data_IF_416185990705
#
_entry.id   IF_416185990705
#
_cell.length_a   1.000
_cell.length_b   1.000
_cell.length_c   1.000
_cell.angle_alpha   90.00
_cell.angle_beta   90.00
_cell.angle_gamma   90.00
#
_symmetry.space_group_name_H-M   'P 1'
#
loop_
_entity.id
_entity.type
_entity.pdbx_description
1 polymer ?
#
# COMPACT_ATOMS: atom_id res chain seq x y z
N UNK A 1 -10.64 -5.44 15.28
CA UNK A 1 -9.08 -5.56 16.09
C UNK A 1 -8.89 -6.96 15.69
N UNK A 2 -7.57 -7.18 14.50
CA UNK A 2 -7.32 -8.71 14.28
C UNK A 2 -6.27 -8.32 15.16
N UNK A 3 -5.63 -9.73 15.51
CA UNK A 3 -4.19 -10.14 16.17
C UNK A 3 -3.52 -10.16 15.47
N UNK A 4 -3.10 -9.29 15.17
CA UNK A 4 -1.36 -9.25 13.65
C UNK A 4 -0.14 -10.15 14.47
N UNK A 5 -0.10 -10.45 15.16
CA UNK A 5 1.69 -11.18 15.89
C UNK A 5 0.98 -12.02 16.98
N UNK A 6 1.10 -13.03 17.32
CA UNK A 6 1.22 -13.84 18.49
C UNK A 6 2.72 -14.62 18.51
N UNK A 7 4.07 -14.10 18.99
CA UNK A 7 5.13 -14.51 19.49
C UNK A 7 4.95 -15.99 20.41
N UNK A 8 5.02 -17.18 20.00
CA UNK A 8 4.89 -18.45 21.11
C UNK A 8 6.16 -19.04 20.90
N UNK A 9 6.97 -19.68 22.24
CA UNK A 9 7.92 -20.53 21.79
C UNK A 9 7.67 -22.25 21.55
N UNK A 10 7.96 -22.91 20.70
CA UNK A 10 7.06 -23.87 19.57
C UNK A 10 6.14 -24.81 20.89
N UNK A 11 5.30 -24.59 20.15
CA UNK A 11 3.86 -25.60 20.40
C UNK A 11 2.91 -26.26 19.06
N UNK A 12 2.86 -28.02 19.01
CA UNK A 12 2.26 -28.35 18.23
C UNK A 12 0.75 -28.34 17.84
N UNK A 13 0.15 -27.64 18.80
CA UNK A 13 -1.38 -27.32 18.83
C UNK A 13 -1.99 -25.85 18.42
N UNK A 14 -1.41 -24.95 17.28
CA UNK A 14 -1.56 -23.61 16.96
C UNK A 14 -2.69 -22.85 16.57
N UNK A 15 -3.84 -24.00 16.05
CA UNK A 15 -4.89 -23.22 15.51
C UNK A 15 -6.15 -22.76 16.88
N UNK A 16 -6.29 -24.61 17.45
CA UNK A 16 -7.31 -24.33 18.29
C UNK A 16 -7.00 -23.39 19.72
N UNK A 17 -5.81 -23.08 19.92
CA UNK A 17 -5.18 -22.14 21.09
C UNK A 17 -5.56 -20.38 20.24
N UNK A 18 -4.94 -20.14 19.01
CA UNK A 18 -5.09 -18.83 18.71
C UNK A 18 -6.08 -18.33 18.67
N UNK A 19 -7.89 -19.02 18.96
CA UNK A 19 -9.29 -18.38 19.02
C UNK A 19 -9.28 -18.29 20.43
N UNK A 20 -8.65 -19.02 21.48
CA UNK A 20 -8.79 -18.46 22.70
C UNK A 20 -8.46 -17.75 23.44
N UNK A 21 -6.75 -17.25 22.76
CA UNK A 21 -5.96 -15.94 23.26
C UNK A 21 -6.49 -15.45 22.51
N UNK A 22 -7.52 -14.61 21.23
CA UNK A 22 -8.22 -13.37 20.39
C UNK A 22 -9.17 -13.22 21.74
N UNK A 23 -9.81 -13.96 21.99
CA UNK A 23 -10.96 -13.61 22.73
C UNK A 23 -10.48 -13.13 24.46
N UNK A 24 -9.54 -13.33 24.95
CA UNK A 24 -9.30 -13.26 26.45
C UNK A 24 -8.09 -11.92 26.10
N UNK A 25 -7.88 -11.83 24.60
CA UNK A 25 -6.74 -10.38 24.47
C UNK A 25 -7.67 -9.09 24.50
N UNK A 26 -9.10 -9.36 24.25
CA UNK A 26 -9.89 -8.46 23.82
C UNK A 26 -10.55 -8.27 25.62
N UNK A 27 -10.50 -8.99 26.40
CA UNK A 27 -10.43 -8.46 28.16
C UNK A 27 -9.31 -7.67 28.65
N UNK A 28 -8.03 -8.54 28.21
CA UNK A 28 -6.95 -7.28 28.61
C UNK A 28 -6.86 -6.37 28.23
N UNK A 29 -7.09 -6.38 26.66
CA UNK A 29 -6.98 -4.50 25.94
C UNK A 29 -7.88 -3.58 26.71
N UNK A 30 -9.23 -4.06 27.03
CA UNK A 30 -10.48 -3.44 28.11
C UNK A 30 -10.09 -3.20 28.90
N UNK A 31 -9.17 -4.06 30.05
CA UNK A 31 -8.59 -3.60 31.32
C UNK A 31 -7.65 -2.73 31.01
N UNK A 32 -6.21 -2.37 30.06
CA UNK A 32 -5.35 -1.35 30.02
C UNK A 32 -6.21 -0.20 29.52
N UNK A 33 -7.51 -0.06 28.67
CA UNK A 33 -8.40 1.13 28.25
C UNK A 33 -8.62 1.45 29.41
N UNK A 34 -9.17 1.00 30.68
CA UNK A 34 -9.77 1.66 31.77
C UNK A 34 -8.39 2.48 32.59
N UNK A 35 -7.36 2.18 32.00
CA UNK A 35 -6.03 2.90 32.48
C UNK A 35 -5.05 2.39 33.48
N UNK A 36 -5.21 1.25 33.40
CA UNK A 36 -4.37 0.36 34.00
C UNK A 36 -2.98 0.28 33.08
N UNK A 37 -2.08 0.65 33.83
CA UNK A 37 -0.63 0.48 33.33
C UNK A 37 0.60 -1.08 33.37
N UNK A 38 -0.29 -1.87 34.48
CA UNK A 38 0.51 -3.07 34.25
C UNK A 38 -0.97 -4.31 34.86
N UNK A 39 -0.68 -5.62 34.28
CA UNK A 39 -1.32 -6.53 35.26
C UNK A 39 -0.29 -7.41 35.68
N UNK A 40 -0.34 -8.22 36.78
CA UNK A 40 0.67 -8.71 37.81
C UNK A 40 -0.34 -10.03 38.58
N UNK A 41 -0.42 -10.90 38.18
CA UNK A 41 -0.52 -12.32 38.96
C UNK A 41 -0.01 -13.35 39.63
N UNK A 42 -0.19 -14.10 40.50
CA UNK A 42 -0.13 -14.65 41.01
C UNK A 42 -1.05 -16.06 41.51
N UNK A 43 -2.11 -15.15 41.79
CA UNK A 43 -3.01 -16.00 42.48
C UNK A 43 -3.75 -17.08 41.37
N UNK A 44 -4.06 -18.31 41.65
CA UNK A 44 -4.61 -19.16 40.54
C UNK A 44 -6.54 -18.44 40.37
N UNK A 45 -6.98 -17.84 40.49
CA UNK A 45 -7.92 -17.78 40.46
C UNK A 45 -8.13 -16.65 39.94
N UNK A 46 -7.05 -15.51 39.72
CA UNK A 46 -7.17 -14.58 39.66
C UNK A 46 -6.57 -14.96 37.48
N UNK A 47 -5.49 -15.68 37.46
CA UNK A 47 -4.94 -16.42 36.70
C UNK A 47 -6.14 -16.97 35.74
N UNK A 48 -7.23 -17.71 36.03
CA UNK A 48 -8.02 -18.41 35.51
C UNK A 48 -9.16 -17.40 34.75
N UNK A 49 -9.23 -16.19 35.36
CA UNK A 49 -9.85 -14.93 35.08
C UNK A 49 -9.49 -14.48 33.49
N UNK A 50 -8.19 -14.10 33.91
CA UNK A 50 -7.39 -14.49 32.11
C UNK A 50 -6.97 -15.10 31.30
N UNK A 51 -6.55 -15.73 31.63
CA UNK A 51 -5.89 -17.26 30.80
C UNK A 51 -6.87 -18.92 31.28
N UNK A 52 -7.89 -18.87 31.36
CA UNK A 52 -8.96 -19.88 31.78
C UNK A 52 -8.62 -21.47 31.29
N UNK A 53 -7.59 -21.37 30.40
CA UNK A 53 -7.58 -22.47 29.48
C UNK A 53 -6.36 -23.03 29.88
N UNK A 54 -5.24 -22.33 30.25
CA UNK A 54 -3.74 -22.72 31.07
C UNK A 54 -3.90 -22.70 32.41
N UNK A 55 -4.13 -24.27 32.47
CA UNK A 55 -4.01 -25.37 34.26
C UNK A 55 -3.10 -24.87 34.94
N UNK A 56 -1.92 -25.05 34.02
CA UNK A 56 -0.60 -24.59 35.12
C UNK A 56 0.55 -23.30 34.97
N UNK A 57 -0.31 -22.40 34.82
CA UNK A 57 0.07 -21.05 34.93
C UNK A 57 0.04 -20.57 36.75
N UNK A 58 1.25 -20.02 36.27
CA UNK A 58 2.29 -19.66 38.04
C UNK A 58 2.05 -18.54 38.52
N UNK A 59 2.18 -18.09 37.14
CA UNK A 59 1.92 -16.18 37.66
C UNK A 59 1.57 -15.94 36.12
N UNK A 60 1.28 -14.06 35.74
CA UNK A 60 1.32 -13.73 34.79
C UNK A 60 2.13 -11.92 35.41
N UNK A 61 2.39 -11.75 33.87
CA UNK A 61 2.47 -10.23 33.57
C UNK A 61 2.13 -9.91 32.62
N UNK A 62 1.45 -8.65 32.87
CA UNK A 62 1.28 -7.88 31.00
C UNK A 62 1.18 -6.57 31.06
N UNK A 63 1.89 -5.97 30.56
CA UNK A 63 2.17 -4.33 30.41
C UNK A 63 1.10 -3.79 29.16
N UNK A 64 0.61 -2.64 28.80
CA UNK A 64 -0.07 -2.38 27.75
C UNK A 64 1.28 -1.87 26.57
N UNK A 65 1.15 -1.60 25.41
CA UNK A 65 1.92 -1.29 24.37
C UNK A 65 0.82 0.04 23.39
N UNK A 66 1.17 1.82 24.19
CA UNK A 66 0.53 2.76 23.81
C UNK A 66 1.34 3.59 23.47
N UNK A 67 0.64 4.65 22.96
CA UNK A 67 1.30 5.94 22.66
C UNK A 67 1.20 7.33 23.65
N UNK A 68 1.57 7.70 23.33
CA UNK A 68 1.37 9.18 24.70
C UNK A 68 -0.34 9.38 24.89
N UNK A 69 -0.76 9.37 23.69
CA UNK A 69 -2.08 9.57 23.95
C UNK A 69 -3.10 9.10 24.76
N UNK A 70 -2.33 7.65 24.91
CA UNK A 70 -2.84 6.73 25.62
C UNK A 70 -4.18 5.38 24.39
N UNK A 71 -3.31 5.74 23.20
CA UNK A 71 -4.12 4.84 22.13
C UNK A 71 -3.28 3.19 22.50
N UNK A 72 -3.95 2.60 22.61
CA UNK A 72 -3.65 1.28 22.49
C UNK A 72 -2.87 0.22 21.30
N UNK A 73 -1.88 -0.22 21.00
CA UNK A 73 -1.45 -0.84 20.64
C UNK A 73 -1.70 -2.33 20.64
N UNK A 74 -1.29 -2.84 21.46
CA UNK A 74 -1.18 -3.97 22.30
C UNK A 74 -0.80 -4.57 23.35
N UNK A 75 -0.78 -5.46 24.10
CA UNK A 75 0.06 -6.04 24.87
C UNK A 75 1.01 -7.08 25.29
N UNK A 76 2.14 -6.75 26.13
CA UNK A 76 3.52 -7.87 26.53
C UNK A 76 2.85 -8.56 26.97
N UNK A 77 2.68 -9.70 27.22
CA UNK A 77 2.37 -10.88 28.64
C UNK A 77 3.89 -11.55 28.59
N UNK A 78 4.21 -12.11 29.69
CA UNK A 78 4.88 -13.34 30.23
C UNK A 78 4.09 -13.78 30.84
N UNK A 79 3.68 -15.35 30.95
CA UNK A 79 3.60 -16.10 31.83
C UNK A 79 4.41 -17.21 32.35
N UNK A 80 4.45 -17.85 33.46
CA UNK A 80 5.42 -18.65 34.30
C UNK A 80 6.85 -18.06 33.96
N UNK A 81 7.08 -16.60 34.01
CA UNK A 81 8.24 -16.08 35.13
C UNK A 81 9.44 -16.45 36.03
N UNK A 82 10.20 -16.62 35.94
CA UNK A 82 10.75 -17.37 36.80
C UNK A 82 11.00 -16.59 38.79
N UNK A 83 11.43 -14.77 38.35
CA UNK A 83 11.10 -14.16 39.45
C UNK A 83 10.51 -12.94 39.86
N UNK A 84 9.42 -12.31 40.06
CA UNK A 84 8.84 -11.03 39.49
C UNK A 84 9.05 -10.16 39.74
N UNK A 85 10.03 -10.05 41.39
CA UNK A 85 10.21 -8.27 41.70
C UNK A 85 10.63 -7.46 40.78
N UNK A 86 11.68 -7.79 40.09
CA UNK A 86 12.56 -6.15 39.60
C UNK A 86 11.51 -6.87 38.07
N UNK A 87 10.95 -7.72 37.55
CA UNK A 87 10.34 -8.37 36.12
C UNK A 87 9.23 -7.59 36.16
N UNK A 88 8.08 -6.37 37.03
CA UNK A 88 6.93 -5.33 36.60
C UNK A 88 7.86 -4.45 35.70
N UNK A 89 8.70 -3.83 36.59
CA UNK A 89 9.78 -2.43 36.13
C UNK A 89 10.34 -3.02 34.32
N UNK A 90 10.91 -3.89 34.17
CA UNK A 90 11.64 -4.76 33.25
C UNK A 90 10.67 -4.71 32.33
N UNK A 91 9.28 -4.98 32.46
CA UNK A 91 8.05 -5.23 31.63
C UNK A 91 7.50 -3.79 30.79
N UNK A 92 7.56 -2.83 32.08
CA UNK A 92 7.05 -1.57 31.84
C UNK A 92 8.13 -0.95 30.79
N UNK A 93 9.59 -1.22 31.12
CA UNK A 93 10.28 -0.43 30.19
C UNK A 93 10.34 -0.74 29.51
N UNK A 94 9.82 -2.77 28.92
CA UNK A 94 9.98 -2.66 27.31
C UNK A 94 8.61 -2.49 26.79
N UNK A 95 7.61 -1.94 27.52
CA UNK A 95 6.53 -2.13 26.93
C UNK A 95 6.68 -0.54 26.09
N UNK A 96 7.54 0.63 26.85
CA UNK A 96 7.69 1.78 26.17
C UNK A 96 8.50 1.48 25.05
N UNK A 97 9.44 1.02 25.14
CA UNK A 97 10.38 0.72 24.06
C UNK A 97 9.32 0.14 22.75
N UNK A 98 8.89 -1.09 22.64
CA UNK A 98 7.44 -1.37 22.03
C UNK A 98 6.86 -0.36 21.30
N UNK A 99 6.15 0.31 22.24
CA UNK A 99 5.53 1.87 21.81
C UNK A 99 6.01 2.94 20.92
N UNK A 100 7.31 2.69 21.26
CA UNK A 100 8.53 3.95 20.38
C UNK A 100 9.07 3.29 19.24
N UNK A 101 9.05 1.87 19.49
CA UNK A 101 9.03 1.61 17.88
C UNK A 101 8.01 1.22 17.13
N UNK A 102 7.07 0.96 17.31
CA UNK A 102 5.45 0.97 16.93
C UNK A 102 5.50 2.30 16.08
N UNK A 103 5.77 3.13 16.96
CA UNK A 103 5.53 4.40 16.52
C UNK A 103 6.32 5.04 15.31
N UNK A 104 7.74 4.36 15.61
CA UNK A 104 8.96 4.60 14.36
C UNK A 104 8.07 3.92 13.07
N UNK A 105 7.73 2.98 13.35
CA UNK A 105 7.34 2.38 11.84
C UNK A 105 6.53 2.59 11.53
N UNK A 106 5.41 2.91 12.32
CA UNK A 106 4.47 3.71 11.51
C UNK A 106 4.62 5.24 11.11
N UNK A 107 5.52 5.88 11.66
CA UNK A 107 6.04 7.35 11.10
C UNK A 107 6.67 7.06 9.59
N UNK A 108 7.41 5.85 9.55
CA UNK A 108 8.22 5.69 8.90
C UNK A 108 7.48 5.23 7.49
N UNK A 109 6.13 4.24 7.55
CA UNK A 109 5.43 3.63 6.35
C UNK A 109 4.82 4.98 5.96
N UNK A 110 4.02 5.78 6.74
CA UNK A 110 3.81 7.25 6.44
C UNK A 110 4.71 8.13 5.76
N UNK A 111 5.78 8.30 6.26
CA UNK A 111 6.57 8.79 5.16
C UNK A 111 7.16 8.48 3.85
N UNK A 112 7.33 6.59 3.40
CA UNK A 112 7.26 6.16 2.87
C UNK A 112 6.38 6.06 1.79
N UNK A 113 5.00 5.78 2.37
CA UNK A 113 3.54 6.03 1.56
C UNK A 113 3.85 8.02 0.97
N UNK A 114 3.81 8.81 1.29
CA UNK A 114 4.22 10.19 1.22
C UNK A 114 4.93 10.71 0.00
N UNK A 115 6.31 9.72 0.34
CA UNK A 115 7.23 9.63 -0.93
C UNK A 115 7.54 8.93 -2.11
N UNK A 116 5.78 7.80 -1.83
CA UNK A 116 5.45 6.77 -3.08
C UNK A 116 4.55 7.04 -4.08
N UNK A 117 3.79 8.00 -3.18
CA UNK A 117 2.71 8.37 -4.26
C UNK A 117 2.49 9.79 -4.62
N UNK A 118 1.69 10.47 -6.07
CA UNK A 118 1.52 11.97 -6.41
C UNK A 118 0.52 12.30 -5.48
N UNK A 119 0.97 13.51 -4.98
CA UNK A 119 -0.01 14.55 -3.88
C UNK A 119 -1.33 14.74 -4.55
N UNK A 120 -1.24 15.14 -6.25
CA UNK A 120 -2.02 15.72 -6.42
C UNK A 120 -2.91 14.72 -7.03
N UNK A 121 -2.72 13.16 -7.27
CA UNK A 121 -3.40 12.13 -7.99
C UNK A 121 -4.01 11.30 -6.62
N UNK A 122 -3.37 10.97 -6.07
CA UNK A 122 -2.86 9.85 -5.48
C UNK A 122 -3.02 8.88 -5.84
N UNK A 123 -2.31 8.05 -7.36
CA UNK A 123 -1.61 7.37 -7.66
C UNK A 123 0.18 7.41 -7.06
N UNK A 124 0.66 6.19 -7.27
CA UNK A 124 1.86 6.26 -7.44
C UNK A 124 2.50 6.57 -8.19
N UNK A 125 3.46 7.79 -7.50
CA UNK A 125 4.34 8.34 -8.31
C UNK A 125 5.40 7.66 -8.93
N UNK A 126 6.90 8.34 -9.56
CA UNK A 126 8.30 7.79 -10.05
C UNK A 126 9.22 6.99 -9.15
N UNK A 127 9.22 7.33 -8.00
CA UNK A 127 9.76 6.63 -6.83
C UNK A 127 9.20 5.40 -6.64
N UNK A 128 7.96 5.47 -6.36
CA UNK A 128 7.80 3.93 -6.23
C UNK A 128 7.72 2.72 -7.90
N UNK A 129 7.08 4.21 -9.03
CA UNK A 129 7.68 3.03 -10.32
C UNK A 129 8.86 2.44 -10.19
N UNK A 130 10.07 3.21 -10.51
CA UNK A 130 11.70 2.58 -9.93
C UNK A 130 11.72 1.71 -9.24
N UNK A 131 11.04 1.71 -8.04
CA UNK A 131 11.19 0.58 -6.97
C UNK A 131 10.29 -0.40 -7.21
N UNK A 132 9.18 -0.58 -7.94
CA UNK A 132 8.50 -1.84 -8.65
C UNK A 132 8.99 -2.29 -9.56
N UNK A 133 9.83 -1.31 -10.36
CA UNK A 133 10.15 -1.97 -11.80
C UNK A 133 10.86 -3.23 -11.93
N UNK A 134 11.72 -3.54 -11.41
CA UNK A 134 12.41 -5.01 -10.83
C UNK A 134 11.73 -6.27 -10.25
N UNK A 135 10.75 -5.75 -9.83
CA UNK A 135 9.77 -7.10 -9.19
C UNK A 135 8.76 -7.23 -10.08
N UNK A 136 8.47 -6.78 -11.14
CA UNK A 136 7.13 -7.44 -12.06
C UNK A 136 7.83 -8.42 -13.10
N UNK A 137 9.49 -8.95 -13.69
CA UNK A 137 9.33 -9.83 -14.17
C UNK A 137 9.30 -11.48 -13.49
N UNK A 138 9.21 -11.03 -11.88
CA UNK A 138 8.43 -12.28 -10.82
C UNK A 138 6.80 -12.07 -10.61
N UNK A 139 6.41 -11.08 -10.60
CA UNK A 139 4.89 -11.26 -10.63
C UNK A 139 3.90 -11.91 -11.70
N UNK A 140 4.49 -11.90 -12.91
CA UNK A 140 3.77 -12.37 -14.33
C UNK A 140 4.14 -13.50 -14.27
N UNK A 141 3.13 -14.64 -14.77
CA UNK A 141 3.35 -16.13 -15.15
C UNK A 141 2.66 -16.61 -16.26
N UNK A 142 2.11 -15.57 -17.15
CA UNK A 142 1.90 -15.85 -18.78
C UNK A 142 2.54 -14.54 -19.38
N UNK A 143 2.03 -13.60 -19.03
CA UNK A 143 2.30 -12.13 -19.99
C UNK A 143 2.25 -10.45 -18.97
N UNK A 144 3.28 -9.88 -19.45
CA UNK A 144 3.72 -8.62 -18.70
C UNK A 144 2.90 -7.51 -20.09
N UNK A 145 2.73 -6.49 -19.59
CA UNK A 145 2.34 -5.67 -20.84
C UNK A 145 2.24 -3.87 -19.54
N UNK A 146 2.97 -2.80 -20.70
CA UNK A 146 3.46 -1.69 -20.27
C UNK A 146 2.19 -1.03 -21.10
N UNK A 147 1.50 0.21 -20.36
CA UNK A 147 1.05 0.98 -21.31
C UNK A 147 1.30 2.50 -20.53
N UNK A 148 1.78 2.83 -21.85
CA UNK A 148 2.47 4.62 -21.57
C UNK A 148 2.11 5.64 -22.04
N UNK A 149 1.48 6.62 -21.26
CA UNK A 149 0.31 7.38 -21.62
C UNK A 149 0.97 8.93 -21.34
N UNK A 150 0.62 9.64 -22.41
CA UNK A 150 1.15 10.61 -22.11
C UNK A 150 -0.40 12.16 -22.12
N UNK A 151 -0.47 13.19 -21.79
CA UNK A 151 -1.90 14.01 -21.94
C UNK A 151 -1.05 15.14 -22.89
N UNK A 152 -1.54 15.44 -24.34
CA UNK A 152 -1.56 15.73 -25.12
C UNK A 152 -2.03 17.37 -25.10
N UNK A 153 -1.52 18.58 -25.20
CA UNK A 153 -1.36 20.07 -24.87
C UNK A 153 -1.96 20.36 -23.58
N UNK A 154 -1.37 19.71 -22.60
CA UNK A 154 -1.64 20.36 -21.39
C UNK A 154 -1.10 21.55 -20.37
N UNK A 155 -0.16 22.06 -21.14
CA UNK A 155 0.21 23.41 -21.29
C UNK A 155 -0.33 24.34 -21.75
N UNK A 156 -0.65 24.03 -23.34
CA UNK A 156 -2.26 24.49 -23.60
C UNK A 156 -2.85 24.87 -22.95
N UNK A 157 -4.18 24.07 -22.08
CA UNK A 157 -4.78 23.73 -21.46
C UNK A 157 -4.65 24.90 -19.88
N UNK A 158 -3.78 24.43 -19.23
CA UNK A 158 -2.93 25.53 -18.41
C UNK A 158 -2.79 26.57 -18.60
N UNK A 159 -2.22 27.37 -19.91
CA UNK A 159 -2.48 28.46 -19.88
C UNK A 159 -3.61 29.33 -20.67
N UNK A 160 -4.68 28.61 -21.14
CA UNK A 160 -6.02 29.48 -21.51
C UNK A 160 -7.05 28.99 -20.33
N UNK A 161 -7.31 27.84 -19.73
CA UNK A 161 -8.42 27.67 -18.45
C UNK A 161 -7.73 27.68 -16.94
N UNK A 162 -5.95 28.06 -16.87
CA UNK A 162 -5.38 27.95 -15.34
C UNK A 162 -5.06 26.43 -14.94
N UNK A 163 -3.96 26.74 -14.31
CA UNK A 163 -3.33 25.16 -13.60
C UNK A 163 -4.68 23.94 -12.79
N UNK A 164 -6.05 24.83 -12.06
CA UNK A 164 -6.98 24.15 -12.02
C UNK A 164 -7.32 22.93 -13.50
N UNK A 165 -7.71 23.51 -14.11
CA UNK A 165 -7.82 22.69 -15.29
C UNK A 165 -7.15 21.58 -15.91
N UNK A 166 -5.91 21.81 -15.60
CA UNK A 166 -4.85 20.68 -16.22
C UNK A 166 -4.91 20.07 -14.83
N UNK A 167 -5.02 19.90 -13.81
CA UNK A 167 -5.03 19.63 -12.41
C UNK A 167 -6.30 18.62 -12.44
N UNK A 168 -7.75 19.22 -12.75
CA UNK A 168 -8.92 18.17 -13.11
C UNK A 168 -8.44 17.40 -14.38
N UNK A 169 -7.96 17.50 -15.39
CA UNK A 169 -7.62 17.02 -16.84
C UNK A 169 -6.92 15.67 -16.18
N UNK A 170 -5.11 15.84 -15.20
CA UNK A 170 -4.70 14.99 -15.10
C UNK A 170 -5.26 13.71 -13.94
N UNK A 171 -6.06 13.95 -12.98
CA UNK A 171 -7.20 13.31 -11.79
C UNK A 171 -8.31 12.49 -12.89
N UNK A 172 -8.78 13.00 -14.18
CA UNK A 172 -9.15 12.29 -14.76
C UNK A 172 -8.83 11.32 -15.43
N UNK A 173 -7.70 11.39 -15.82
CA UNK A 173 -6.24 10.19 -16.43
C UNK A 173 -6.47 9.50 -15.49
N UNK A 174 -6.07 9.54 -14.19
CA UNK A 174 -5.37 8.79 -13.46
C UNK A 174 -6.50 7.88 -12.66
N UNK A 175 -7.82 8.43 -12.75
CA UNK A 175 -9.39 7.54 -12.23
C UNK A 175 -9.53 6.63 -13.32
N UNK A 176 -9.37 6.89 -14.89
CA UNK A 176 -9.83 6.00 -15.91
C UNK A 176 -8.86 5.02 -15.77
N UNK A 177 -7.72 5.70 -15.79
CA UNK A 177 -6.04 4.51 -15.38
C UNK A 177 -6.51 3.66 -14.58
N UNK A 178 -6.74 4.25 -13.39
CA UNK A 178 -6.89 2.73 -11.75
C UNK A 178 -8.02 1.61 -12.05
N UNK A 179 -9.25 2.72 -12.98
CA UNK A 179 -10.40 2.25 -12.93
C UNK A 179 -10.28 0.51 -13.80
N UNK A 180 -9.61 0.89 -14.97
CA UNK A 180 -9.07 -0.26 -15.92
C UNK A 180 -7.88 -0.59 -15.34
N UNK A 181 -7.30 -0.71 -14.64
CA UNK A 181 -5.20 -1.71 -14.80
C UNK A 181 -5.60 -1.63 -12.95
N UNK A 182 -6.35 -0.81 -12.26
CA UNK A 182 -5.78 -1.13 -10.56
C UNK A 182 -5.02 -0.06 -10.20
N UNK A 183 -5.18 0.14 -8.93
CA UNK A 183 -4.12 1.22 -8.17
C UNK A 183 -2.93 0.70 -7.90
N UNK A 184 -2.36 -0.30 -7.92
CA UNK A 184 -0.96 -0.54 -7.20
C UNK A 184 -0.12 -1.25 -8.63
N UNK A 185 -0.82 -1.01 -10.01
CA UNK A 185 -0.12 -1.12 -10.88
C UNK A 185 -0.31 0.34 -11.69
N UNK A 186 -0.68 1.34 -11.32
CA UNK A 186 -0.64 2.71 -11.84
C UNK A 186 0.06 4.03 -11.26
N UNK A 187 0.72 4.60 -12.05
CA UNK A 187 1.62 5.50 -11.99
C UNK A 187 1.98 6.64 -12.80
N UNK A 188 2.57 8.06 -11.89
CA UNK A 188 1.92 9.40 -12.51
C UNK A 188 4.02 9.17 -12.94
N UNK A 189 4.56 9.23 -13.83
CA UNK A 189 6.17 9.22 -14.11
C UNK A 189 6.69 10.92 -14.23
N UNK A 190 5.96 11.55 -14.89
CA UNK A 190 6.49 13.08 -15.50
C UNK A 190 5.93 13.80 -15.23
N UNK A 191 5.50 14.96 -15.47
CA UNK A 191 4.04 16.24 -15.37
C UNK A 191 2.61 15.32 -15.92
N UNK A 192 2.80 15.34 -16.93
CA UNK A 192 1.84 14.76 -18.12
C UNK A 192 1.86 13.37 -18.56
N UNK A 193 2.97 12.46 -18.06
CA UNK A 193 3.60 11.17 -18.25
C UNK A 193 2.75 10.22 -17.13
N UNK A 194 2.11 9.04 -17.84
CA UNK A 194 1.91 7.95 -16.64
C UNK A 194 1.93 6.66 -17.39
N UNK A 195 1.93 5.50 -16.62
CA UNK A 195 2.61 4.36 -16.73
C UNK A 195 2.01 3.24 -16.11
N UNK A 196 1.04 2.16 -16.57
CA UNK A 196 0.78 1.40 -15.88
C UNK A 196 1.19 -0.12 -16.76
N UNK A 197 1.14 -0.99 -15.35
CA UNK A 197 1.65 -2.42 -15.74
C UNK A 197 0.48 -3.26 -15.56
N UNK A 198 0.30 -4.07 -16.80
CA UNK A 198 -0.80 -5.31 -16.57
C UNK A 198 -0.48 -6.67 -16.59
N UNK A 199 -0.78 -7.63 -15.35
CA UNK A 199 -0.06 -8.92 -15.54
C UNK A 199 -1.40 -9.96 -15.69
N UNK A 200 -0.65 -10.86 -16.07
CA UNK A 200 -1.74 -12.45 -16.80
C UNK A 200 -2.47 -11.48 -17.66
N UNK A 201 -2.77 -10.81 -18.59
CA UNK A 201 -3.63 -10.54 -19.22
C UNK A 201 -3.24 -10.33 -21.00
N UNK A 202 -4.89 -11.10 -21.59
CA UNK A 202 -4.83 -11.24 -23.07
C UNK A 202 -4.01 -9.82 -23.61
N UNK A 203 -3.76 -10.55 -24.77
CA UNK A 203 -3.30 -8.45 -25.37
C UNK A 203 -4.10 -7.80 -26.27
N UNK A 204 -5.14 -8.31 -26.68
CA UNK A 204 -5.98 -7.83 -27.01
C UNK A 204 -7.28 -7.01 -26.29
N UNK A 205 -7.38 -7.55 -24.84
CA UNK A 205 -7.95 -6.77 -23.55
C UNK A 205 -7.06 -5.69 -23.26
N UNK A 206 -5.91 -6.11 -22.85
CA UNK A 206 -4.96 -4.86 -22.88
C UNK A 206 -4.74 -3.71 -23.77
N UNK A 207 -5.03 -3.90 -25.36
CA UNK A 207 -5.20 -2.64 -26.36
C UNK A 207 -6.53 -2.45 -26.14
N UNK A 208 -7.60 -3.22 -25.86
CA UNK A 208 -9.03 -2.75 -25.89
C UNK A 208 -8.70 -1.76 -24.35
N UNK A 209 -8.76 -2.17 -23.48
CA UNK A 209 -8.75 -1.26 -22.46
C UNK A 209 -8.42 0.05 -22.71
N UNK A 210 -6.81 0.03 -23.11
CA UNK A 210 -5.75 1.77 -23.46
C UNK A 210 -6.59 2.22 -24.25
N UNK A 211 -7.57 1.57 -25.12
CA UNK A 211 -8.30 2.56 -26.37
C UNK A 211 -9.91 2.83 -26.06
N UNK A 212 -10.50 2.16 -24.97
CA UNK A 212 -11.53 2.53 -24.10
C UNK A 212 -11.10 4.03 -23.54
N UNK A 213 -9.83 4.10 -22.92
CA UNK A 213 -9.34 5.20 -21.70
C UNK A 213 -9.30 5.99 -22.78
N UNK A 214 -8.53 5.99 -23.84
CA UNK A 214 -8.50 6.95 -24.83
C UNK A 214 -9.88 7.88 -24.94
N UNK A 215 -10.57 7.12 -25.79
CA UNK A 215 -11.74 7.44 -26.16
C UNK A 215 -13.02 8.28 -24.79
N UNK A 216 -12.79 7.42 -23.82
CA UNK A 216 -13.79 8.34 -22.91
C UNK A 216 -12.60 9.38 -21.88
N UNK A 217 -11.72 9.68 -22.34
CA UNK A 217 -10.89 11.15 -22.29
C UNK A 217 -11.53 11.85 -23.38
N UNK A 218 -11.58 12.10 -24.59
CA UNK A 218 -11.41 12.36 -25.50
C UNK A 218 -12.71 12.99 -25.47
N UNK A 219 -13.87 12.23 -25.21
CA UNK A 219 -15.33 12.67 -25.01
C UNK A 219 -15.42 13.93 -24.37
N UNK A 220 -14.63 13.68 -23.21
CA UNK A 220 -14.43 14.74 -22.20
C UNK A 220 -13.31 16.27 -22.68
N UNK A 221 -13.02 15.89 -23.85
CA UNK A 221 -11.97 17.49 -24.18
C UNK A 221 -10.71 17.25 -24.12
N UNK A 222 -10.28 15.51 -23.79
CA UNK A 222 -8.71 15.23 -23.00
C UNK A 222 -8.34 14.36 -24.02
N UNK A 223 -7.12 14.88 -24.42
CA UNK A 223 -6.90 13.94 -25.50
C UNK A 223 -5.47 13.20 -24.52
N UNK A 224 -4.77 11.83 -25.32
CA UNK A 224 -3.76 11.35 -24.65
C UNK A 224 -3.17 10.86 -25.86
N UNK A 225 -1.75 10.31 -25.64
CA UNK A 225 -1.27 9.38 -26.60
C UNK A 225 -0.46 8.29 -25.53
N UNK A 226 -1.03 7.07 -26.19
CA UNK A 226 -1.04 5.70 -25.42
C UNK A 226 -0.27 4.98 -26.25
N UNK A 227 0.80 4.44 -25.77
CA UNK A 227 1.63 3.45 -26.25
C UNK A 227 1.54 2.30 -25.30
N UNK A 228 1.52 0.76 -26.31
CA UNK A 228 1.06 -0.51 -25.30
C UNK A 228 1.95 -1.54 -25.93
N UNK A 229 3.11 -1.67 -24.86
CA UNK A 229 3.88 -3.19 -25.31
C UNK A 229 3.41 -4.31 -24.47
N UNK A 230 3.21 -5.38 -25.32
CA UNK A 230 2.88 -6.58 -24.50
C UNK A 230 3.68 -7.44 -25.09
N UNK A 231 4.18 -8.49 -23.75
CA UNK A 231 5.07 -9.91 -23.76
C UNK A 231 4.98 -11.00 -23.07
N UNK A 232 4.98 -12.31 -23.61
CA UNK A 232 4.68 -13.49 -22.92
C UNK A 232 5.91 -13.88 -22.19
N UNK A 233 6.88 -13.48 -22.73
CA UNK A 233 8.01 -13.86 -22.04
C UNK A 233 9.15 -12.82 -22.26
N UNK A 234 9.58 -11.94 -21.17
CA UNK A 234 10.23 -10.62 -20.76
C UNK A 234 11.71 -10.78 -20.66
N UNK A 235 12.54 -10.33 -21.78
CA UNK A 235 13.95 -10.28 -21.41
C UNK A 235 14.34 -9.69 -20.69
N UNK A 236 13.83 -8.18 -20.41
CA UNK A 236 14.25 -6.91 -19.98
C UNK A 236 13.25 -5.95 -20.31
N UNK A 237 13.02 -5.40 -18.82
CA UNK A 237 11.28 -4.65 -18.31
C UNK A 237 11.89 -3.00 -19.17
N UNK A 238 13.38 -3.20 -19.52
CA UNK A 238 13.78 -1.94 -19.96
C UNK A 238 12.96 -1.91 -21.44
N UNK A 239 13.33 -2.81 -22.10
CA UNK A 239 13.01 -2.80 -23.65
C UNK A 239 11.95 -2.58 -23.44
N UNK A 240 10.53 -3.19 -22.90
CA UNK A 240 9.08 -3.13 -22.88
C UNK A 240 8.62 -1.90 -22.67
N UNK A 241 9.32 -1.55 -21.58
CA UNK A 241 8.77 0.29 -21.40
C UNK A 241 9.61 1.16 -22.49
N UNK A 242 10.39 0.99 -23.08
CA UNK A 242 11.42 1.79 -24.23
C UNK A 242 10.05 1.85 -25.63
N UNK A 243 9.49 0.06 -25.47
CA UNK A 243 8.98 0.10 -26.77
C UNK A 243 7.12 0.78 -26.57
N UNK A 244 6.57 0.82 -25.67
CA UNK A 244 5.55 1.39 -25.13
C UNK A 244 5.92 2.79 -25.40
N UNK A 245 6.53 3.09 -24.73
CA UNK A 245 7.46 4.66 -24.65
C UNK A 245 7.54 5.31 -26.25
N UNK A 246 7.76 4.27 -26.72
CA UNK A 246 8.19 4.84 -28.80
C UNK A 246 6.96 4.85 -29.11
N UNK A 247 6.26 3.80 -29.34
CA UNK A 247 4.45 3.55 -29.78
C UNK A 247 4.18 5.19 -28.89
N UNK A 248 3.77 5.38 -27.93
CA UNK A 248 3.26 6.58 -27.45
C UNK A 248 3.67 7.97 -27.77
N UNK A 249 5.02 7.95 -28.40
CA UNK A 249 5.61 9.22 -28.88
C UNK A 249 5.19 9.08 -30.28
N UNK A 250 5.05 8.18 -31.05
CA UNK A 250 4.83 7.94 -31.98
C UNK A 250 3.04 8.54 -32.40
N UNK A 251 2.71 8.16 -31.70
CA UNK A 251 1.38 9.02 -31.46
C UNK A 251 0.94 10.00 -31.57
N UNK A 252 1.76 10.50 -30.21
CA UNK A 252 1.88 11.60 -30.29
C UNK A 252 2.59 12.85 -31.38
N UNK A 253 3.52 12.29 -32.17
CA UNK A 253 3.35 13.32 -33.38
C UNK A 253 2.28 13.65 -33.94
N UNK A 254 1.75 12.42 -34.64
CA UNK A 254 0.68 11.86 -35.37
C UNK A 254 -0.38 12.88 -34.94
N UNK A 255 -0.72 13.12 -33.83
CA UNK A 255 -1.90 14.18 -32.91
C UNK A 255 -1.36 15.60 -32.94
N UNK A 256 -0.27 15.91 -33.16
CA UNK A 256 0.09 17.18 -33.44
C UNK A 256 0.31 17.30 -34.87
N UNK A 257 0.79 16.69 -36.08
CA UNK A 257 0.70 16.52 -37.48
C UNK A 257 -0.83 17.24 -37.52
N UNK A 258 -1.88 15.97 -37.05
CA UNK A 258 -3.05 16.33 -37.50
C UNK A 258 -3.98 17.65 -37.06
N UNK A 259 -3.51 17.79 -35.94
CA UNK A 259 -3.79 19.25 -35.43
C UNK A 259 -3.34 21.08 -35.79
N UNK A 260 -2.14 20.58 -36.62
CA UNK A 260 -1.50 21.58 -37.41
C UNK A 260 -2.09 21.97 -38.60
N UNK A 261 -2.73 20.68 -39.28
CA UNK A 261 -3.17 20.52 -40.38
C UNK A 261 -4.59 21.29 -40.40
N UNK A 262 -5.25 20.80 -39.56
CA UNK A 262 -6.72 21.66 -38.92
C UNK A 262 -6.61 22.72 -38.74
N UNK A 263 -5.48 23.39 -38.14
CA UNK A 263 -6.02 24.60 -37.78
C UNK A 263 -4.78 25.93 -39.26
N UNK A 264 -4.80 24.71 -40.21
CA UNK A 264 -4.87 25.50 -41.25
C UNK A 264 -3.09 26.36 -41.40
N UNK A 265 -2.03 25.97 -40.48
CA UNK A 265 -0.26 26.39 -40.74
C UNK A 265 0.17 25.35 -41.37
#
# INVERSE_FOLDING_TARGET
EKLTYLWQKEDKHKEKKKEKWERNMLALLAYFREGHDYLAAHDAAVLQKWLPWEKNMKNMIAVPIKNADGHLYGVLLACNAADTGDLVELFKSMGLNFSMLYRNMQSYDSMREQGETDALLGIYNRNRYEADLPKYPKMYHTSLACVYMDVNGLHELNNQQGHGAGDQALKRVAEELQRQYGFSFTYRIGGDEFVAFVVDEEEKNVRYKGEDIRRKLEENGIYVSVGIAWEKAISDMDTLVKSAEKQMYERKQQFYEYTRYQRGY
#
